data_IF_079629090578
#
_entry.id   IF_079629090578
#
_cell.length_a   1.000
_cell.length_b   1.000
_cell.length_c   1.000
_cell.angle_alpha   90.00
_cell.angle_beta   90.00
_cell.angle_gamma   90.00
#
_symmetry.space_group_name_H-M   'P 1'
#
loop_
_entity.id
_entity.type
_entity.pdbx_description
1 polymer ?
#
# COMPACT_ATOMS: atom_id res chain seq x y z
N UNK A 1 38.33 -32.41 -32.35
CA UNK A 1 38.49 -31.33 -32.60
C UNK A 1 37.35 -31.15 -31.97
N UNK A 2 37.45 -30.77 -30.46
CA UNK A 2 36.55 -30.17 -29.61
C UNK A 2 35.98 -28.88 -29.69
N UNK A 3 34.31 -28.05 -30.77
CA UNK A 3 33.84 -27.38 -30.27
C UNK A 3 33.75 -26.34 -29.11
N UNK A 4 34.35 -25.35 -28.74
CA UNK A 4 34.20 -24.62 -27.72
C UNK A 4 33.47 -23.63 -27.85
N UNK A 5 31.75 -23.95 -27.64
CA UNK A 5 30.29 -22.80 -27.66
C UNK A 5 31.07 -21.87 -26.76
N UNK A 6 31.15 -20.81 -26.93
CA UNK A 6 31.16 -19.50 -26.30
C UNK A 6 30.18 -18.52 -26.25
N UNK A 7 29.36 -19.18 -24.66
CA UNK A 7 28.38 -18.16 -23.97
C UNK A 7 28.49 -17.19 -23.78
N UNK A 8 28.51 -16.14 -24.58
CA UNK A 8 28.17 -14.67 -24.69
C UNK A 8 26.97 -13.92 -23.83
N UNK A 9 27.33 -14.10 -22.42
CA UNK A 9 26.05 -13.61 -21.57
C UNK A 9 26.39 -12.41 -21.84
N UNK A 10 25.12 -11.71 -22.75
CA UNK A 10 24.97 -10.51 -23.02
C UNK A 10 24.45 -9.74 -22.05
N UNK A 11 25.12 -9.20 -20.66
CA UNK A 11 24.88 -8.19 -19.71
C UNK A 11 24.40 -6.97 -20.35
N UNK A 12 22.26 -7.14 -20.39
CA UNK A 12 21.82 -5.41 -20.84
C UNK A 12 22.37 -5.20 -19.47
N UNK A 13 22.94 -3.76 -19.47
CA UNK A 13 22.77 -2.72 -18.08
C UNK A 13 21.39 -2.57 -18.08
N UNK A 14 20.74 -3.10 -16.79
CA UNK A 14 19.58 -2.60 -16.26
C UNK A 14 20.12 -1.25 -16.35
N UNK A 15 19.52 -0.11 -16.89
CA UNK A 15 19.44 1.43 -16.73
C UNK A 15 18.52 1.71 -15.75
N UNK A 16 19.39 2.01 -14.68
CA UNK A 16 18.97 2.56 -13.99
C UNK A 16 18.03 4.16 -13.96
N UNK A 17 17.00 3.76 -14.67
CA UNK A 17 16.07 4.98 -14.96
C UNK A 17 16.26 6.18 -13.72
N UNK A 18 16.68 7.16 -13.55
CA UNK A 18 16.99 8.62 -12.70
C UNK A 18 15.12 8.21 -12.37
N UNK A 19 15.10 8.11 -10.89
CA UNK A 19 14.06 7.87 -9.97
C UNK A 19 13.74 9.64 -9.57
N UNK A 20 12.83 9.80 -10.53
CA UNK A 20 12.09 11.42 -10.36
C UNK A 20 11.36 11.61 -8.92
N UNK A 21 12.01 12.73 -8.24
CA UNK A 21 11.39 12.62 -6.98
C UNK A 21 10.33 14.17 -7.21
N UNK A 22 9.22 14.09 -6.69
CA UNK A 22 8.51 15.56 -6.56
C UNK A 22 7.94 16.08 -5.22
N UNK A 23 8.24 16.79 -4.63
CA UNK A 23 7.89 17.16 -3.29
C UNK A 23 6.33 17.27 -3.72
N UNK A 24 5.19 16.80 -2.29
CA UNK A 24 3.98 17.08 -2.67
C UNK A 24 3.76 18.69 -1.58
N UNK A 25 2.36 19.45 -2.39
CA UNK A 25 1.98 20.89 -1.71
C UNK A 25 1.80 20.31 -0.07
N UNK A 26 1.40 19.48 0.68
CA UNK A 26 0.78 19.09 1.75
C UNK A 26 2.70 20.04 2.95
N UNK A 27 3.21 19.34 1.95
CA UNK A 27 4.77 19.77 2.95
C UNK A 27 5.30 21.31 3.08
N UNK A 28 5.26 21.71 4.46
CA UNK A 28 6.13 23.17 4.87
C UNK A 28 7.77 22.98 3.84
N UNK A 29 7.51 24.15 3.54
CA UNK A 29 9.01 24.20 2.88
C UNK A 29 10.15 24.47 4.27
N UNK A 30 10.15 25.12 5.12
CA UNK A 30 10.54 24.98 6.19
C UNK A 30 11.46 23.59 7.03
N UNK A 31 10.36 22.58 6.82
CA UNK A 31 11.24 20.88 6.85
C UNK A 31 12.23 20.75 6.44
N UNK A 32 12.95 19.82 7.03
CA UNK A 32 14.08 19.37 6.37
C UNK A 32 13.20 18.43 5.18
N UNK A 33 14.37 18.37 4.28
CA UNK A 33 13.97 17.80 3.01
C UNK A 33 13.85 16.56 2.78
N UNK A 34 14.35 15.76 4.21
CA UNK A 34 14.27 14.18 4.10
C UNK A 34 12.93 13.63 4.93
N UNK A 35 12.61 14.61 5.36
CA UNK A 35 10.91 14.84 6.01
C UNK A 35 9.87 15.21 5.22
N UNK A 36 10.14 16.11 4.13
CA UNK A 36 9.01 16.47 3.40
C UNK A 36 8.41 15.61 3.03
N UNK A 37 7.04 15.53 2.87
CA UNK A 37 6.34 14.73 2.24
C UNK A 37 6.72 14.70 0.73
N UNK A 38 6.79 13.87 -0.31
CA UNK A 38 7.13 13.43 -1.39
C UNK A 38 6.85 12.40 -2.20
N UNK A 39 6.68 12.37 -3.73
CA UNK A 39 6.28 10.72 -4.40
C UNK A 39 8.00 10.66 -5.40
N UNK A 40 8.22 9.81 -5.17
CA UNK A 40 9.35 8.94 -6.08
C UNK A 40 8.45 7.87 -6.80
N UNK A 41 8.80 8.67 -8.38
CA UNK A 41 8.36 7.53 -9.41
C UNK A 41 9.25 6.47 -10.41
N UNK A 42 8.66 5.51 -10.22
CA UNK A 42 9.32 4.33 -11.04
C UNK A 42 8.89 3.87 -11.99
N UNK A 43 8.76 4.11 -13.46
CA UNK A 43 7.83 3.55 -14.67
C UNK A 43 8.69 2.66 -15.33
N UNK A 44 8.11 1.44 -15.86
CA UNK A 44 8.10 0.52 -16.21
C UNK A 44 8.54 0.91 -17.62
N UNK A 45 9.14 -0.41 -18.38
CA UNK A 45 10.00 -0.18 -19.72
C UNK A 45 8.23 0.52 -20.95
N UNK A 46 8.65 1.74 -21.60
CA UNK A 46 7.57 2.36 -22.50
C UNK A 46 6.83 0.56 -23.22
N UNK A 47 7.05 0.13 -23.39
CA UNK A 47 6.96 -0.88 -24.20
C UNK A 47 6.02 -2.40 -23.37
N UNK A 48 6.24 -1.91 -22.28
CA UNK A 48 5.37 -2.66 -21.17
C UNK A 48 4.13 -2.38 -20.71
N UNK A 49 4.67 -0.80 -20.35
CA UNK A 49 3.30 -0.01 -19.83
C UNK A 49 1.97 -0.06 -20.05
N UNK A 50 1.41 -0.55 -19.29
CA UNK A 50 0.00 -0.53 -19.65
C UNK A 50 -1.29 0.15 -18.90
N UNK A 51 -0.65 0.96 -18.68
CA UNK A 51 -1.08 2.67 -17.80
C UNK A 51 -1.78 2.44 -16.52
N UNK A 52 -1.39 1.62 -16.00
CA UNK A 52 -1.90 0.93 -14.62
C UNK A 52 -0.91 1.57 -13.21
N UNK A 53 -1.25 2.13 -12.43
CA UNK A 53 0.06 2.98 -11.78
C UNK A 53 -0.48 2.68 -9.87
N UNK A 54 0.31 2.49 -8.95
CA UNK A 54 -0.17 2.10 -7.43
C UNK A 54 1.03 3.01 -7.15
N UNK A 55 0.25 3.72 -6.35
CA UNK A 55 0.75 4.42 -4.94
C UNK A 55 1.06 3.54 -3.87
N UNK A 56 2.50 3.21 -3.26
CA UNK A 56 2.96 2.53 -2.31
C UNK A 56 3.31 3.43 -1.32
N UNK A 57 2.59 3.24 -0.59
CA UNK A 57 2.29 3.56 1.20
C UNK A 57 3.16 2.35 1.55
N UNK A 58 4.86 3.09 2.35
CA UNK A 58 5.04 2.13 3.48
C UNK A 58 4.36 1.81 4.67
N UNK A 59 5.02 0.70 5.32
CA UNK A 59 4.94 0.47 6.66
C UNK A 59 5.94 1.51 7.44
N UNK A 60 5.79 1.15 9.03
CA UNK A 60 6.64 1.71 9.52
C UNK A 60 6.11 2.44 10.93
N UNK A 61 4.88 2.17 11.70
CA UNK A 61 4.06 1.97 12.86
C UNK A 61 3.95 3.72 12.93
N UNK A 62 4.10 4.67 11.58
CA UNK A 62 3.99 5.95 11.54
C UNK A 62 5.34 6.82 11.70
N UNK A 63 6.44 6.51 12.08
CA UNK A 63 7.80 6.27 12.90
C UNK A 63 8.56 6.44 12.10
N UNK A 64 8.91 5.59 10.65
CA UNK A 64 10.12 5.09 9.78
C UNK A 64 8.60 5.00 8.62
N UNK A 65 9.50 4.68 7.49
CA UNK A 65 9.22 3.87 6.06
C UNK A 65 9.74 2.93 5.86
N UNK A 66 9.39 1.35 5.64
CA UNK A 66 10.29 0.84 5.32
C UNK A 66 10.14 0.46 3.76
N UNK A 67 11.08 1.41 3.66
CA UNK A 67 11.61 1.78 2.01
C UNK A 67 11.70 0.62 1.26
N UNK A 68 12.98 0.09 1.36
CA UNK A 68 13.72 -0.88 0.67
C UNK A 68 12.23 -2.05 0.47
N UNK A 69 12.11 -2.35 1.37
CA UNK A 69 11.10 -3.74 0.98
C UNK A 69 9.36 -3.14 0.55
N UNK A 70 9.25 -2.11 1.09
CA UNK A 70 7.70 -1.68 0.35
C UNK A 70 7.16 -0.79 -0.67
N UNK A 71 8.78 -0.12 -1.43
CA UNK A 71 9.06 1.04 -1.97
C UNK A 71 9.52 0.28 -3.28
N UNK A 72 11.23 0.16 -2.89
CA UNK A 72 11.71 -0.37 -4.26
C UNK A 72 11.83 -1.94 -4.54
N UNK A 73 11.71 -2.66 -3.83
CA UNK A 73 11.60 -3.85 -3.75
C UNK A 73 10.08 -4.18 -4.89
N UNK A 74 8.86 -3.60 -3.96
CA UNK A 74 7.77 -3.89 -4.44
C UNK A 74 7.52 -3.27 -6.37
N UNK A 75 8.63 -1.60 -5.82
CA UNK A 75 8.37 -1.06 -7.82
C UNK A 75 8.78 -1.50 -8.69
N UNK A 76 10.20 -2.30 -8.75
CA UNK A 76 10.70 -3.33 -9.28
C UNK A 76 9.51 -4.66 -9.79
N UNK A 77 9.24 -5.12 -8.64
CA UNK A 77 8.11 -6.10 -9.00
C UNK A 77 7.03 -5.36 -9.70
N UNK A 78 6.17 -4.49 -9.77
CA UNK A 78 5.14 -3.83 -10.27
C UNK A 78 5.89 -3.49 -11.92
N UNK A 79 7.11 -2.88 -11.82
CA UNK A 79 7.09 -2.77 -13.71
C UNK A 79 7.91 -3.56 -14.43
N UNK A 80 8.24 -4.66 -13.37
CA UNK A 80 8.19 -6.27 -14.54
C UNK A 80 6.96 -6.33 -14.89
N UNK A 81 5.67 -5.80 -14.52
CA UNK A 81 4.51 -6.12 -14.55
C UNK A 81 3.79 -5.22 -15.42
N UNK A 82 4.76 -4.31 -16.01
CA UNK A 82 4.10 -3.06 -16.83
C UNK A 82 2.58 -2.70 -16.18
N UNK A 83 3.72 -2.34 -14.91
CA UNK A 83 2.70 -1.07 -13.83
C UNK A 83 3.78 -0.16 -13.69
N UNK A 84 3.06 1.11 -13.50
CA UNK A 84 3.94 2.35 -13.12
C UNK A 84 4.11 2.37 -11.31
N UNK A 85 5.32 2.15 -10.45
CA UNK A 85 4.89 2.32 -9.03
C UNK A 85 4.96 3.66 -8.40
N UNK A 86 4.79 4.36 -7.45
CA UNK A 86 5.07 5.37 -7.04
C UNK A 86 5.13 5.43 -5.43
N UNK A 87 6.13 5.65 -5.17
CA UNK A 87 6.56 5.48 -3.45
C UNK A 87 6.05 7.20 -2.84
N UNK A 88 5.62 6.65 -1.85
CA UNK A 88 4.98 7.76 -0.93
C UNK A 88 5.84 8.05 0.25
N UNK A 89 6.56 9.18 0.51
CA UNK A 89 6.67 9.38 1.24
C UNK A 89 6.05 10.20 2.16
N UNK A 90 4.94 9.97 3.26
CA UNK A 90 4.14 11.00 3.98
C UNK A 90 4.60 11.24 5.57
N UNK A 91 3.60 11.92 5.85
CA UNK A 91 4.36 13.15 7.26
C UNK A 91 4.60 11.34 8.59
N UNK A 92 5.31 12.06 9.62
CA UNK A 92 5.73 10.82 10.12
C UNK A 92 5.59 11.60 11.59
N UNK A 93 5.42 10.65 12.98
CA UNK A 93 5.25 10.63 13.99
C UNK A 93 6.48 10.72 14.89
N UNK A 94 7.53 11.85 14.68
CA UNK A 94 8.39 12.48 15.26
C UNK A 94 8.52 12.76 16.59
N UNK A 95 7.70 13.02 16.84
CA UNK A 95 7.35 13.53 18.46
C UNK A 95 7.21 12.35 19.55
N UNK A 96 8.48 11.88 19.55
CA UNK A 96 8.18 10.83 20.72
C UNK A 96 7.58 9.97 21.26
N UNK A 97 5.64 10.20 20.77
CA UNK A 97 4.63 9.51 21.26
C UNK A 97 5.09 7.63 21.22
N UNK A 98 6.01 7.30 21.60
CA UNK A 98 6.25 5.88 21.99
C UNK A 98 5.47 5.21 22.79
N UNK A 99 4.65 3.80 22.95
CA UNK A 99 3.92 3.76 23.75
C UNK A 99 4.36 4.14 25.29
N UNK A 100 3.22 4.34 26.18
CA UNK A 100 4.12 5.14 27.39
C UNK A 100 4.86 4.19 28.16
N UNK A 101 6.22 4.18 28.68
CA UNK A 101 6.32 2.88 29.53
C UNK A 101 5.66 2.63 30.91
N UNK A 102 5.15 1.00 30.18
CA UNK A 102 4.51 0.29 31.21
C UNK A 102 2.44 0.37 30.63
N UNK A 103 2.77 1.13 29.14
CA UNK A 103 1.41 0.95 28.81
C UNK A 103 1.13 -0.47 28.00
N UNK A 104 0.18 -1.56 29.02
CA UNK A 104 -0.11 -2.92 28.50
C UNK A 104 -0.37 -2.44 27.15
N UNK A 105 -0.35 -3.35 26.22
CA UNK A 105 -0.92 -3.36 24.88
C UNK A 105 -2.38 -4.01 25.17
N UNK A 106 -3.16 -3.53 24.34
CA UNK A 106 -4.56 -3.69 24.65
C UNK A 106 -4.97 -5.30 24.28
N UNK A 107 -5.47 -5.83 24.85
CA UNK A 107 -5.90 -7.26 25.22
C UNK A 107 -6.07 -7.50 23.03
N UNK A 108 -5.31 -8.90 23.10
CA UNK A 108 -5.61 -9.42 21.63
C UNK A 108 -6.80 -9.80 22.06
N UNK A 109 -7.31 -9.29 20.37
CA UNK A 109 -8.61 -9.94 20.04
C UNK A 109 -8.92 -11.28 20.15
N UNK A 110 -9.20 -12.70 20.74
CA UNK A 110 -9.85 -13.06 20.73
C UNK A 110 -10.72 -13.57 19.50
N UNK A 111 -10.62 -13.94 18.19
CA UNK A 111 -11.01 -13.87 16.89
C UNK A 111 -12.61 -15.36 17.39
N UNK A 112 -11.90 -16.19 18.36
CA UNK A 112 -12.74 -17.22 18.73
C UNK A 112 -14.54 -16.69 18.98
N UNK A 113 -14.59 -15.05 19.37
CA UNK A 113 -15.63 -14.40 20.00
C UNK A 113 -15.90 -13.73 18.89
N UNK A 114 -16.98 -14.09 18.12
CA UNK A 114 -17.30 -12.73 16.81
C UNK A 114 -17.98 -11.81 17.58
N UNK A 115 -18.45 -11.99 18.45
CA UNK A 115 -19.65 -10.76 19.05
C UNK A 115 -18.50 -9.92 19.80
N UNK A 116 -17.03 -10.28 19.81
CA UNK A 116 -15.96 -9.63 20.28
C UNK A 116 -14.91 -8.53 18.91
N UNK A 117 -15.35 -9.04 17.72
CA UNK A 117 -14.50 -7.85 16.89
C UNK A 117 -14.42 -6.69 17.15
N UNK A 118 -13.73 -6.17 17.05
CA UNK A 118 -12.95 -4.65 17.03
C UNK A 118 -13.38 -4.44 15.83
N UNK A 119 -13.94 -2.72 16.03
CA UNK A 119 -14.37 -1.88 15.23
C UNK A 119 -13.43 -1.89 13.87
N UNK A 120 -13.32 -1.85 13.11
CA UNK A 120 -12.56 -1.62 11.37
C UNK A 120 -11.38 -0.89 11.98
N UNK A 121 -11.36 0.37 13.09
CA UNK A 121 -10.69 1.27 13.70
C UNK A 121 -9.62 0.21 14.59
N UNK A 122 -8.68 -0.52 14.32
CA UNK A 122 -7.76 -0.97 15.05
C UNK A 122 -6.10 0.17 15.76
N UNK A 123 -6.63 1.50 15.43
CA UNK A 123 -5.94 2.22 16.33
C UNK A 123 -6.05 2.25 17.74
N UNK A 124 -4.74 1.63 18.35
CA UNK A 124 -5.17 1.28 19.78
C UNK A 124 -4.50 2.45 20.79
N UNK A 125 -4.24 3.52 20.01
CA UNK A 125 -3.93 4.60 21.28
C UNK A 125 -4.23 5.92 20.34
N UNK A 126 -5.60 6.07 20.31
CA UNK A 126 -5.66 7.66 20.28
C UNK A 126 -5.64 8.49 20.48
N UNK A 127 -5.08 9.90 20.49
CA UNK A 127 -4.70 10.68 20.98
C UNK A 127 -4.19 11.84 19.58
N UNK A 128 -5.10 13.68 20.72
CA UNK A 128 -4.79 14.42 19.34
C UNK A 128 -3.25 14.73 18.82
N UNK A 129 -2.76 14.15 19.30
CA UNK A 129 -0.78 14.40 18.44
C UNK A 129 -1.51 13.13 17.38
N UNK A 130 -1.05 12.37 17.45
CA UNK A 130 -1.26 10.88 16.77
C UNK A 130 -2.10 11.32 15.68
N UNK A 131 -3.24 11.57 15.76
CA UNK A 131 -4.70 11.11 15.18
C UNK A 131 -4.66 12.51 14.00
N UNK A 132 -3.63 13.63 14.60
CA UNK A 132 -3.31 15.19 13.71
C UNK A 132 -2.17 14.53 12.61
N UNK A 133 -1.21 13.50 13.00
CA UNK A 133 -0.31 12.93 12.35
C UNK A 133 -0.77 12.00 11.07
N UNK A 134 -1.98 11.51 11.24
CA UNK A 134 -2.52 10.16 10.55
C UNK A 134 -3.36 11.08 9.81
N UNK A 135 -3.70 12.62 9.73
CA UNK A 135 -4.93 13.00 8.96
C UNK A 135 -3.62 13.84 8.49
N UNK A 136 -2.50 14.08 8.44
CA UNK A 136 -1.53 14.98 7.66
C UNK A 136 -1.08 14.05 6.72
N UNK A 137 -0.79 12.77 6.82
CA UNK A 137 -0.57 11.70 6.07
C UNK A 137 -1.70 11.42 4.89
N UNK A 138 -2.44 11.53 5.52
CA UNK A 138 -4.37 10.96 4.54
C UNK A 138 -3.82 12.59 3.74
N UNK A 139 -3.81 13.55 3.90
CA UNK A 139 -3.72 14.71 3.02
C UNK A 139 -2.13 14.50 1.54
N UNK A 140 -1.31 13.93 2.42
CA UNK A 140 -0.13 13.40 1.44
C UNK A 140 -0.59 12.01 0.43
N UNK A 141 -1.30 11.42 1.59
CA UNK A 141 -2.04 10.56 -0.20
C UNK A 141 -2.61 10.65 -0.60
N UNK A 142 -3.41 11.37 -0.70
CA UNK A 142 -4.87 12.78 -1.55
C UNK A 142 -3.84 13.33 -2.66
N UNK A 143 -2.85 14.03 -1.62
CA UNK A 143 -2.24 14.79 -2.92
C UNK A 143 -1.36 14.08 -3.94
N UNK A 144 -0.80 12.99 -3.55
CA UNK A 144 -0.05 11.68 -4.34
C UNK A 144 -1.18 11.22 -5.66
N UNK A 145 -2.30 10.85 -5.38
CA UNK A 145 -3.02 10.61 -6.12
C UNK A 145 -3.47 11.58 -7.60
N UNK A 146 -3.59 12.76 -6.69
CA UNK A 146 -3.37 14.00 -7.70
C UNK A 146 -2.57 14.17 -8.82
N UNK A 147 -1.22 13.90 -7.78
CA UNK A 147 -0.34 14.34 -8.54
C UNK A 147 0.26 13.48 -9.88
N UNK A 148 -0.42 12.28 -9.75
CA UNK A 148 -0.09 11.06 -10.59
C UNK A 148 -1.30 11.38 -11.66
N UNK A 149 -2.25 11.68 -11.67
CA UNK A 149 -3.36 12.23 -12.24
C UNK A 149 -3.19 13.38 -12.97
N UNK A 150 -2.19 14.52 -12.47
CA UNK A 150 -1.79 15.46 -13.21
C UNK A 150 -0.68 14.99 -14.67
N UNK A 151 0.32 14.46 -13.75
CA UNK A 151 1.19 13.67 -14.80
C UNK A 151 0.92 12.92 -15.60
N UNK A 152 -0.21 12.18 -15.94
CA UNK A 152 -0.75 11.27 -16.04
C UNK A 152 -0.18 10.71 -17.88
N UNK A 153 -0.48 11.92 -18.37
CA UNK A 153 -0.12 11.75 -19.74
C UNK A 153 1.38 11.28 -20.01
N UNK A 154 2.53 12.37 -19.53
CA UNK A 154 3.85 12.43 -18.97
C UNK A 154 4.39 11.05 -18.53
N UNK A 155 3.74 10.66 -17.85
CA UNK A 155 4.33 8.66 -17.24
C UNK A 155 3.83 7.76 -18.18
N UNK A 156 2.77 8.32 -18.85
CA UNK A 156 2.02 6.96 -19.67
C UNK A 156 1.17 5.97 -18.65
N UNK A 157 0.36 6.60 -17.63
CA UNK A 157 -0.40 6.48 -17.07
C UNK A 157 -2.30 6.77 -17.82
N UNK A 158 -2.75 5.84 -17.36
CA UNK A 158 -4.83 5.86 -17.12
C UNK A 158 -5.10 6.61 -16.13
N UNK A 159 -6.11 7.95 -16.41
CA UNK A 159 -6.22 8.49 -14.77
C UNK A 159 -7.24 7.52 -14.28
N UNK A 160 -7.38 6.34 -14.83
CA UNK A 160 -9.11 5.89 -14.49
C UNK A 160 -8.52 3.92 -13.71
N UNK A 161 -7.52 4.10 -13.65
CA UNK A 161 -6.36 3.04 -13.18
C UNK A 161 -5.00 3.32 -12.33
N UNK A 162 -5.69 4.33 -11.31
CA UNK A 162 -4.57 4.35 -10.45
C UNK A 162 -4.88 4.44 -9.05
N UNK A 163 -4.17 3.20 -7.90
CA UNK A 163 -4.91 3.02 -6.59
C UNK A 163 -3.51 2.57 -6.02
N UNK A 164 -4.19 2.34 -4.56
CA UNK A 164 -3.29 2.42 -3.27
C UNK A 164 -2.40 0.66 -3.16
N UNK A 165 -1.41 0.67 -2.89
CA UNK A 165 -0.68 -0.55 -1.95
C UNK A 165 -0.30 -0.12 -0.87
N UNK A 166 -1.34 -0.32 0.27
CA UNK A 166 -0.52 0.04 1.79
C UNK A 166 0.22 -1.10 2.51
N UNK A 167 0.91 -1.08 3.07
CA UNK A 167 1.54 -1.65 4.15
C UNK A 167 1.66 -1.58 5.80
N UNK A 168 0.88 -2.40 6.32
CA UNK A 168 0.74 -1.90 7.76
C UNK A 168 0.18 -0.87 8.06
N UNK A 169 0.91 -0.06 8.99
CA UNK A 169 0.98 1.90 8.96
C UNK A 169 -0.05 2.73 7.73
N UNK A 170 1.29 2.43 6.68
CA UNK A 170 0.75 2.93 5.44
C UNK A 170 -0.61 2.05 4.50
N UNK A 171 -0.93 1.48 4.96
CA UNK A 171 -2.44 0.21 4.68
C UNK A 171 -3.48 1.62 5.32
N UNK A 172 -3.32 1.86 6.11
CA UNK A 172 -4.27 2.64 7.46
C UNK A 172 -4.03 3.87 6.80
N UNK A 173 -3.51 4.88 6.08
CA UNK A 173 -2.73 6.05 5.78
C UNK A 173 -3.99 5.90 4.06
N UNK A 174 -3.53 4.91 3.41
CA UNK A 174 -4.34 4.40 2.65
C UNK A 174 -5.65 4.28 2.52
N UNK A 175 -6.41 3.93 3.70
CA UNK A 175 -7.66 3.64 4.03
C UNK A 175 -8.40 5.11 4.57
N UNK A 176 -7.40 5.86 5.16
CA UNK A 176 -8.23 6.88 5.75
C UNK A 176 -8.32 8.07 4.48
N UNK A 177 -7.29 8.20 3.67
CA UNK A 177 -7.16 8.88 2.15
C UNK A 177 -8.38 8.73 1.38
N UNK A 178 -8.72 7.18 1.20
CA UNK A 178 -9.98 6.44 0.17
C UNK A 178 -11.11 7.55 0.94
N UNK A 179 -11.73 7.45 2.16
CA UNK A 179 -12.50 7.70 2.50
C UNK A 179 -13.04 8.92 2.69
N UNK A 180 -11.78 9.91 3.25
CA UNK A 180 -11.53 11.16 2.69
C UNK A 180 -12.07 12.03 1.80
N UNK A 181 -11.66 11.28 0.78
CA UNK A 181 -10.86 11.55 -1.12
C UNK A 181 -12.05 12.47 -1.56
N UNK A 182 -12.05 13.35 -1.82
CA UNK A 182 -12.89 14.02 -3.30
C UNK A 182 -12.52 12.96 -4.62
N UNK A 183 -13.69 13.49 -5.48
CA UNK A 183 -13.12 12.66 -6.52
C UNK A 183 -12.24 12.62 -7.56
N UNK A 184 -11.27 13.92 -7.52
CA UNK A 184 -10.05 13.74 -8.27
C UNK A 184 -9.10 13.05 -7.20
N UNK A 185 -9.05 13.13 -6.19
CA UNK A 185 -8.44 11.95 -5.00
C UNK A 185 -8.24 10.70 -4.85
N UNK A 186 -9.93 10.29 -5.10
CA UNK A 186 -10.31 9.29 -4.96
C UNK A 186 -9.31 8.01 -5.86
N UNK A 187 -9.06 6.84 -5.20
CA UNK A 187 -7.89 6.19 -5.90
C UNK A 187 -9.25 4.86 -6.50
N UNK A 188 -8.91 4.55 -7.55
CA UNK A 188 -9.80 3.78 -8.56
C UNK A 188 -9.51 1.85 -8.00
N UNK A 189 -8.35 1.90 -6.66
CA UNK A 189 -9.01 0.57 -6.30
C UNK A 189 -8.04 0.54 -5.16
N UNK A 190 -8.31 -0.26 -3.86
CA UNK A 190 -7.81 0.18 -2.40
C UNK A 190 -7.20 -1.53 -2.48
N UNK A 191 -5.64 -1.61 -1.80
CA UNK A 191 -5.26 -2.76 -1.04
C UNK A 191 -4.39 -2.72 -0.22
N UNK A 192 -4.41 -3.10 0.28
CA UNK A 192 -4.03 -3.34 1.91
C UNK A 192 -3.58 -4.37 2.69
N UNK A 193 -2.15 -4.64 2.87
CA UNK A 193 -1.56 -5.43 3.01
C UNK A 193 -1.07 -5.62 4.74
N UNK A 194 -1.87 -6.33 5.28
CA UNK A 194 -1.79 -6.03 6.75
C UNK A 194 -2.02 -4.78 7.59
N UNK A 195 -2.70 -3.56 6.75
CA UNK A 195 -2.70 -3.03 7.25
C UNK A 195 -4.34 -2.15 8.11
N UNK A 196 -4.26 -2.37 8.66
CA UNK A 196 -5.83 -1.58 9.06
C UNK A 196 -5.92 -0.57 9.31
N UNK A 197 -7.01 0.02 9.43
CA UNK A 197 -7.56 1.55 9.33
C UNK A 197 -7.21 1.72 10.96
N UNK A 198 -6.70 2.99 10.96
CA UNK A 198 -5.68 4.02 11.92
C UNK A 198 -6.77 4.90 12.99
N UNK A 199 -8.15 5.13 12.00
CA UNK A 199 -9.33 6.39 11.98
C UNK A 199 -10.79 5.76 12.24
N UNK A 200 -11.90 6.25 12.51
CA UNK A 200 -12.64 5.79 12.30
C UNK A 200 -13.36 5.07 10.74
N UNK A 201 -14.23 4.15 10.37
CA UNK A 201 -14.22 3.99 9.04
C UNK A 201 -15.99 4.62 8.53
N UNK A 202 -15.91 5.19 7.57
CA UNK A 202 -17.20 5.36 7.43
C UNK A 202 -16.89 5.25 5.79
N UNK A 203 -17.13 4.19 4.84
CA UNK A 203 -17.20 4.00 3.77
C UNK A 203 -18.08 4.91 2.63
N UNK A 204 -17.15 5.70 1.61
CA UNK A 204 -18.26 6.40 0.69
C UNK A 204 -19.07 5.70 0.10
N UNK A 205 -20.32 6.47 -0.34
CA UNK A 205 -21.11 5.51 -1.64
C UNK A 205 -20.17 5.00 -2.80
N UNK A 206 -19.16 5.78 -3.36
CA UNK A 206 -18.74 5.47 -4.67
C UNK A 206 -16.95 4.88 -4.41
N UNK A 207 -16.80 4.04 -3.12
CA UNK A 207 -16.01 3.63 -2.51
C UNK A 207 -15.28 2.53 -3.80
N UNK A 208 -13.75 2.54 -3.96
CA UNK A 208 -13.13 1.60 -4.58
C UNK A 208 -13.37 -0.43 -4.59
N UNK A 209 -13.29 -0.74 -5.39
CA UNK A 209 -12.89 -1.94 -4.59
C UNK A 209 -11.58 -2.39 -3.90
N UNK A 210 -11.81 -3.51 -2.78
CA UNK A 210 -11.08 -3.26 -2.06
C UNK A 210 -9.99 -4.62 -1.96
N UNK A 211 -8.89 -5.30 -2.10
CA UNK A 211 -8.10 -6.19 -1.54
C UNK A 211 -8.05 -6.10 -0.04
N UNK A 212 -7.93 -6.48 0.56
CA UNK A 212 -7.49 -7.43 1.84
C UNK A 212 -6.00 -8.49 1.96
N UNK A 213 -5.16 -8.34 2.73
CA UNK A 213 -3.74 -9.27 2.49
C UNK A 213 -3.69 -9.25 4.00
N UNK A 214 -3.22 -10.78 4.60
CA UNK A 214 -2.89 -10.78 5.92
C UNK A 214 -3.03 -11.95 6.36
N UNK A 215 -1.91 -12.15 7.55
CA UNK A 215 -1.78 -13.19 8.24
C UNK A 215 -2.93 -13.35 9.54
N UNK A 216 -3.58 -14.76 9.41
CA UNK A 216 -4.77 -14.99 9.82
C UNK A 216 -4.54 -14.47 11.86
N UNK A 217 -3.31 -14.89 12.36
CA UNK A 217 -2.74 -14.80 13.85
C UNK A 217 -2.17 -13.27 13.84
N UNK A 218 -2.39 -12.50 12.99
CA UNK A 218 -1.23 -11.10 12.99
C UNK A 218 -2.41 -9.99 14.44
N UNK A 219 -1.68 -10.03 15.63
CA UNK A 219 -2.28 -9.62 16.78
C UNK A 219 -3.05 -8.03 16.10
N UNK A 220 -4.43 -8.04 16.87
CA UNK A 220 -5.19 -7.16 16.54
C UNK A 220 -5.40 -6.52 15.08
N UNK A 221 -4.85 -6.90 13.98
CA UNK A 221 -5.09 -6.40 12.91
C UNK A 221 -5.59 -7.33 11.89
N UNK A 222 -5.32 -9.05 12.16
CA UNK A 222 -6.54 -9.27 11.37
C UNK A 222 -7.85 -9.38 11.51
N UNK A 223 -8.12 -8.87 12.99
CA UNK A 223 -9.40 -8.92 13.33
C UNK A 223 -10.07 -7.36 12.25
N UNK A 224 -9.37 -6.62 12.97
CA UNK A 224 -9.72 -4.99 11.98
C UNK A 224 -9.87 -5.27 10.63
N UNK A 225 -9.41 -5.44 10.13
CA UNK A 225 -9.36 -6.07 8.56
C UNK A 225 -10.60 -6.92 8.11
N UNK A 226 -11.37 -8.02 8.59
CA UNK A 226 -12.10 -8.65 9.11
C UNK A 226 -13.79 -7.52 9.08
N UNK A 227 -13.56 -6.56 10.39
CA UNK A 227 -14.38 -5.68 10.75
C UNK A 227 -14.43 -4.60 9.19
N UNK A 228 -13.27 -4.72 8.39
CA UNK A 228 -12.77 -3.21 7.58
C UNK A 228 -13.63 -4.01 6.16
N UNK A 229 -13.17 -5.32 5.67
CA UNK A 229 -14.11 -5.54 4.37
C UNK A 229 -15.33 -6.10 4.87
N UNK A 230 -16.29 -6.16 6.25
CA UNK A 230 -17.27 -5.89 6.45
C UNK A 230 -18.25 -4.87 6.49
N UNK A 231 -17.44 -3.29 6.70
CA UNK A 231 -17.90 -2.12 6.31
C UNK A 231 -18.21 -1.84 4.96
N UNK A 232 -16.74 -2.48 4.01
CA UNK A 232 -17.23 -2.42 2.58
C UNK A 232 -18.23 -3.30 2.43
N UNK A 233 -18.66 -4.79 2.71
CA UNK A 233 -20.12 -5.19 2.11
C UNK A 233 -20.83 -5.00 3.12
N UNK A 234 -20.95 -4.18 3.56
CA UNK A 234 -22.13 -3.31 4.13
C UNK A 234 -22.46 -1.83 3.05
N UNK A 235 -21.41 -1.32 2.88
CA UNK A 235 -21.73 -0.34 1.78
C UNK A 235 -21.94 -0.50 0.25
N UNK A 236 -22.12 -2.07 0.16
CA UNK A 236 -22.58 -2.46 -1.25
C UNK A 236 -21.33 -2.71 -2.25
N UNK A 237 -19.94 -1.92 -1.35
CA UNK A 237 -18.84 -2.13 -2.28
C UNK A 237 -18.21 -3.55 -2.66
N UNK A 238 -17.34 -3.66 -3.70
CA UNK A 238 -16.66 -4.67 -3.81
C UNK A 238 -15.48 -4.80 -2.64
N UNK A 239 -15.22 -5.88 -2.69
CA UNK A 239 -14.01 -6.43 -1.42
C UNK A 239 -13.88 -8.02 -1.29
N UNK A 240 -12.25 -8.40 -1.26
CA UNK A 240 -11.35 -9.45 -1.32
C UNK A 240 -11.28 -9.27 0.03
N UNK A 241 -10.96 -10.54 0.36
CA UNK A 241 -9.80 -10.82 1.36
C UNK A 241 -9.24 -12.27 0.81
N UNK A 242 -7.97 -12.07 1.77
CA UNK A 242 -7.04 -13.21 1.33
C UNK A 242 -6.34 -13.05 2.74
N UNK A 243 -6.77 -14.50 3.91
CA UNK A 243 -6.30 -14.69 5.54
C UNK A 243 -5.64 -15.86 5.06
N UNK A 244 -4.42 -15.33 5.23
CA UNK A 244 -3.26 -16.64 5.25
C UNK A 244 -3.23 -17.44 6.83
N UNK A 245 -3.60 -19.12 6.71
CA UNK A 245 -3.15 -19.23 7.91
C UNK A 245 -1.62 -19.79 8.06
N UNK A 246 -0.46 -19.71 7.61
CA UNK A 246 0.90 -20.32 7.28
C UNK A 246 1.49 -19.39 6.97
N UNK A 247 2.75 -19.16 7.51
CA UNK A 247 3.78 -18.61 6.73
C UNK A 247 3.90 -17.18 7.67
N UNK A 248 4.80 -16.08 7.27
CA UNK A 248 5.00 -15.01 8.32
C UNK A 248 3.79 -13.59 8.04
N UNK A 249 3.45 -14.33 6.87
CA UNK A 249 2.60 -13.30 6.07
C UNK A 249 2.77 -12.51 5.05
N UNK A 250 2.29 -11.69 4.26
CA UNK A 250 2.24 -10.44 3.08
C UNK A 250 3.40 -9.66 3.53
N UNK A 251 4.22 -9.42 4.25
CA UNK A 251 5.36 -8.57 4.22
C UNK A 251 6.47 -8.03 4.11
N UNK A 252 6.86 -9.23 2.69
CA UNK A 252 8.02 -8.67 1.88
C UNK A 252 7.49 -9.47 0.61
N UNK A 253 7.72 -9.11 -1.10
CA UNK A 253 7.99 -10.32 -1.61
C UNK A 253 9.13 -11.33 -1.17
N UNK A 254 8.30 -12.63 -1.67
CA UNK A 254 9.02 -13.60 -1.33
C UNK A 254 9.05 -14.92 -2.80
N UNK A 255 9.90 -15.61 -3.03
CA UNK A 255 9.85 -16.64 -4.05
C UNK A 255 8.44 -17.52 -3.40
N UNK A 256 7.97 -18.08 -4.81
CA UNK A 256 6.80 -19.51 -4.36
C UNK A 256 7.72 -20.64 -4.82
N UNK A 257 7.57 -21.23 -3.40
CA UNK A 257 8.71 -22.31 -2.87
C UNK A 257 7.36 -23.08 -3.01
N UNK A 258 6.47 -22.89 -2.79
CA UNK A 258 5.60 -23.82 -2.59
C UNK A 258 5.24 -24.58 -0.80
N UNK A 259 6.09 -23.92 0.28
CA UNK A 259 6.35 -24.08 1.47
C UNK A 259 4.89 -23.96 2.43
N UNK A 260 4.51 -22.43 1.80
CA UNK A 260 3.09 -21.80 2.41
C UNK A 260 2.38 -21.00 1.31
N UNK A 261 1.19 -20.92 1.74
CA UNK A 261 0.25 -20.35 0.86
C UNK A 261 0.44 -18.87 0.71
N UNK A 262 0.91 -18.23 1.78
CA UNK A 262 1.31 -16.79 2.21
C UNK A 262 2.11 -16.34 0.98
N UNK A 263 3.14 -17.51 0.41
CA UNK A 263 4.05 -17.41 -0.93
C UNK A 263 3.50 -16.17 -2.27
N UNK A 264 2.33 -17.26 -2.28
CA UNK A 264 1.16 -16.38 -3.63
C UNK A 264 0.79 -14.87 -3.37
N UNK A 265 0.95 -14.18 -2.43
CA UNK A 265 0.37 -12.82 -2.55
C UNK A 265 0.36 -11.77 -3.35
N UNK A 266 1.60 -12.00 -3.69
CA UNK A 266 1.91 -11.10 -4.98
C UNK A 266 1.47 -11.18 -6.28
N UNK A 267 1.70 -12.60 -6.35
CA UNK A 267 0.62 -13.31 -7.90
C UNK A 267 -0.54 -12.74 -7.51
N UNK A 268 -1.70 -12.85 -6.10
CA UNK A 268 -2.88 -12.60 -6.14
C UNK A 268 -3.25 -11.50 -6.35
N UNK A 269 -2.35 -10.51 -5.99
CA UNK A 269 -2.13 -8.91 -6.30
C UNK A 269 -2.81 -8.64 -7.80
N UNK A 270 -1.41 -9.69 -8.43
CA UNK A 270 -2.25 -9.25 -10.06
C UNK A 270 -2.91 -10.05 -10.36
N UNK A 271 -3.67 -10.90 -10.00
CA UNK A 271 -4.37 -11.67 -10.95
C UNK A 271 -5.73 -10.92 -10.20
N UNK A 272 -5.78 -10.35 -8.99
CA UNK A 272 -6.85 -9.51 -8.72
C UNK A 272 -6.94 -8.23 -9.36
N UNK A 273 -6.05 -7.34 -9.96
CA UNK A 273 -5.82 -6.17 -10.93
C UNK A 273 -6.57 -6.92 -11.97
N UNK A 274 -5.72 -7.76 -12.87
CA UNK A 274 -6.74 -8.50 -13.98
C UNK A 274 -8.05 -8.96 -13.60
N UNK A 275 -8.72 -9.31 -12.94
CA UNK A 275 -9.85 -9.82 -12.58
C UNK A 275 -10.82 -8.63 -12.70
N UNK A 276 -10.10 -7.23 -11.81
CA UNK A 276 -11.05 -6.10 -11.85
C UNK A 276 -10.83 -5.06 -12.99
N UNK A 277 -10.20 -5.32 -14.22
CA UNK A 277 -9.95 -4.52 -15.63
C UNK A 277 -9.10 -3.32 -15.22
N UNK A 278 -7.90 -3.68 -14.23
CA UNK A 278 -6.89 -2.71 -14.10
C UNK A 278 -6.03 -3.13 -15.10
N UNK A 279 -5.94 -4.44 -15.59
CA UNK A 279 -4.41 -4.73 -16.59
C UNK A 279 -5.27 -5.16 -17.65
N UNK A 280 -4.52 -5.82 -18.76
CA UNK A 280 -5.42 -7.03 -19.83
C UNK A 280 -5.04 -7.73 -19.76
N UNK A 281 -6.25 -8.73 -19.68
CA UNK A 281 -5.86 -10.16 -19.37
C UNK A 281 -5.09 -11.12 -20.56
N UNK A 282 -4.22 -10.16 -21.11
CA UNK A 282 -2.77 -10.33 -21.69
C UNK A 282 -2.15 -11.87 -20.84
#
# INVERSE_FOLDING_TARGET
MKRIALFCLLFVPMSLWAQKQYFLPTGDSSMDEKDRPMIEVYLPQQEQANGCAVVLCPGGAMRWLSWESDVVKMAAFLNAHGIAAIGLRYHLNKGGGGMPRGAQMPPMVDVTHPDRFPQADANPMHNAHGDSIIHLAEQDAKAAIKMVREHAAEWNINKDKIGYLGFSAGGGVAIAATMSATAIERPNFLCSNYGPSLMPVTVPVDAPPLLIMTRADHPNVAAGLVALFMEWKKAGANAEIHMYGDGNGPYELMPETGATTTETWSRQLILWLKAKGFLSQR
#
